data_IF_527368228259
#
_entry.id   IF_527368228259
#
_cell.length_a   1.000
_cell.length_b   1.000
_cell.length_c   1.000
_cell.angle_alpha   90.00
_cell.angle_beta   90.00
_cell.angle_gamma   90.00
#
_symmetry.space_group_name_H-M   'P 1'
#
loop_
_entity.id
_entity.type
_entity.pdbx_description
1 polymer ?
#
# COMPACT_ATOMS: atom_id res chain seq x y z
N UNK A 1 25.87 -4.73 -0.05
CA UNK A 1 24.35 -3.78 -0.03
C UNK A 1 23.23 -5.05 0.81
N UNK A 2 22.85 -4.49 1.70
CA UNK A 2 21.62 -5.20 2.41
C UNK A 2 20.33 -6.02 1.40
N UNK A 3 20.06 -7.31 1.39
CA UNK A 3 18.88 -7.83 0.80
C UNK A 3 18.01 -6.92 1.59
N UNK A 4 16.97 -6.87 1.21
CA UNK A 4 15.34 -6.00 1.27
C UNK A 4 14.10 -6.60 0.65
N UNK A 5 13.19 -6.62 1.78
CA UNK A 5 11.61 -7.36 1.42
C UNK A 5 10.81 -6.30 1.26
N UNK A 6 10.27 -5.77 0.45
CA UNK A 6 9.37 -4.86 0.30
C UNK A 6 8.01 -5.52 -0.59
N UNK A 7 6.97 -5.01 -0.16
CA UNK A 7 5.64 -4.86 -0.84
C UNK A 7 6.04 -4.31 -2.38
N UNK A 8 5.16 -5.44 -3.79
CA UNK A 8 5.21 -4.86 -5.03
C UNK A 8 3.95 -4.63 -5.16
N UNK A 9 2.90 -3.73 -5.76
CA UNK A 9 1.65 -3.43 -5.55
C UNK A 9 1.38 -3.54 -6.97
N UNK A 10 0.34 -4.51 -7.43
CA UNK A 10 -0.21 -4.18 -8.72
C UNK A 10 -1.23 -3.56 -9.13
N UNK A 11 -1.52 -2.63 -10.33
CA UNK A 11 -2.81 -2.08 -10.35
C UNK A 11 -3.21 -1.95 -11.77
N UNK A 12 -4.20 -2.18 -12.06
CA UNK A 12 -4.91 -1.98 -13.56
C UNK A 12 -5.81 -0.47 -13.88
N UNK A 13 -3.87 0.52 -14.22
CA UNK A 13 -4.07 1.55 -14.82
C UNK A 13 -4.51 2.68 -13.65
N UNK A 14 -4.31 2.50 -12.32
CA UNK A 14 -4.55 3.32 -11.83
C UNK A 14 -3.04 3.55 -10.07
N UNK A 15 -2.09 2.97 -10.73
CA UNK A 15 -0.85 2.73 -10.27
C UNK A 15 -0.93 4.62 -10.10
N UNK A 16 -0.43 5.36 -10.35
CA UNK A 16 -0.30 6.59 -10.16
C UNK A 16 -1.05 6.95 -8.91
N UNK A 17 -2.75 7.19 -8.98
CA UNK A 17 -3.59 7.63 -7.74
C UNK A 17 -3.25 7.04 -6.71
N UNK A 18 -3.11 5.55 -6.87
CA UNK A 18 -3.01 4.98 -5.47
C UNK A 18 -1.23 5.30 -4.85
N UNK A 19 -0.67 5.34 -5.54
CA UNK A 19 0.73 5.53 -4.64
C UNK A 19 0.69 7.05 -4.27
N UNK A 20 0.14 8.04 -4.84
CA UNK A 20 0.04 9.08 -4.17
C UNK A 20 -0.99 9.08 -3.32
N UNK A 21 -2.43 8.69 -3.01
CA UNK A 21 -2.50 7.99 -2.10
C UNK A 21 -1.85 7.58 -0.78
N UNK A 22 -0.75 6.86 -0.97
CA UNK A 22 -0.41 5.90 0.08
C UNK A 22 0.62 7.51 -0.02
N UNK A 23 1.35 7.92 -0.22
CA UNK A 23 1.83 8.99 -0.18
C UNK A 23 1.47 10.04 0.91
N UNK A 24 0.16 9.77 1.06
CA UNK A 24 -0.85 11.44 1.38
C UNK A 24 -1.09 10.27 3.09
N UNK A 25 -1.27 8.98 3.46
CA UNK A 25 -1.15 8.58 4.05
C UNK A 25 0.27 8.22 5.15
N UNK A 26 1.54 8.13 4.54
CA UNK A 26 2.54 7.40 5.19
C UNK A 26 3.32 8.81 4.97
N UNK A 27 3.11 9.80 4.34
CA UNK A 27 4.20 10.93 3.66
C UNK A 27 5.68 10.28 2.83
N UNK A 28 6.15 11.34 3.27
CA UNK A 28 8.05 10.08 2.27
C UNK A 28 7.51 10.92 1.16
N UNK A 29 9.07 10.31 0.46
CA UNK A 29 9.53 10.89 -1.17
C UNK A 29 8.44 9.65 -2.26
N UNK A 30 7.79 9.82 -3.07
CA UNK A 30 7.49 9.41 -3.76
C UNK A 30 8.23 9.87 -5.65
N UNK A 31 8.55 8.24 -6.00
CA UNK A 31 8.88 8.33 -7.40
C UNK A 31 8.31 7.72 -8.21
N UNK A 32 7.73 8.21 -9.92
CA UNK A 32 6.94 7.66 -10.37
C UNK A 32 7.70 7.44 -12.05
N UNK A 33 7.69 6.10 -12.30
CA UNK A 33 8.29 6.22 -14.09
C UNK A 33 7.60 5.63 -14.61
N UNK A 34 7.06 6.03 -16.21
CA UNK A 34 6.28 5.60 -16.95
C UNK A 34 6.66 4.66 -17.95
N UNK A 35 5.75 4.19 -18.72
CA UNK A 35 6.09 2.97 -19.94
C UNK A 35 7.13 4.15 -20.71
N UNK A 36 6.45 5.26 -21.12
CA UNK A 36 6.60 6.36 -22.18
C UNK A 36 8.43 6.31 -21.75
N UNK A 37 8.63 6.78 -20.70
CA UNK A 37 9.96 7.16 -20.32
C UNK A 37 10.87 5.85 -20.49
N UNK A 38 10.57 4.89 -20.39
CA UNK A 38 11.69 3.83 -20.54
C UNK A 38 11.47 3.18 -21.60
N UNK A 39 11.26 3.21 -23.15
CA UNK A 39 11.41 2.87 -24.09
C UNK A 39 9.76 2.55 -25.14
N UNK A 40 8.67 3.11 -24.34
CA UNK A 40 7.57 2.75 -25.13
C UNK A 40 6.68 3.94 -24.96
N UNK A 41 7.06 5.11 -26.24
CA UNK A 41 6.43 6.43 -25.98
C UNK A 41 5.64 6.08 -26.63
N UNK A 42 5.04 5.14 -27.94
CA UNK A 42 3.62 5.07 -28.92
C UNK A 42 2.97 4.00 -28.52
N UNK A 43 2.64 3.83 -27.69
CA UNK A 43 1.73 2.87 -26.84
C UNK A 43 0.64 3.64 -26.25
N UNK A 44 -0.76 2.74 -26.16
CA UNK A 44 -1.47 3.45 -25.70
C UNK A 44 -1.37 3.30 -23.75
N UNK A 45 -0.34 2.99 -23.38
CA UNK A 45 0.12 3.09 -21.78
C UNK A 45 0.86 3.67 -21.48
N UNK A 46 1.41 4.66 -22.08
CA UNK A 46 2.53 5.49 -22.21
C UNK A 46 2.68 6.43 -21.11
N UNK A 47 1.48 6.54 -20.54
CA UNK A 47 1.37 7.62 -19.74
C UNK A 47 1.17 6.77 -18.40
N UNK A 48 1.03 5.28 -18.24
CA UNK A 48 0.86 4.65 -17.19
C UNK A 48 2.01 4.53 -16.67
N UNK A 49 2.02 3.66 -15.06
CA UNK A 49 3.21 3.91 -14.17
C UNK A 49 3.97 2.24 -14.73
N UNK A 50 5.04 2.31 -15.29
CA UNK A 50 6.12 1.02 -14.89
C UNK A 50 6.45 0.51 -13.81
N UNK A 51 6.97 1.16 -13.42
CA UNK A 51 7.62 1.50 -11.61
C UNK A 51 6.97 2.57 -10.85
N UNK A 52 6.88 2.66 -9.44
CA UNK A 52 7.11 3.43 -8.41
C UNK A 52 7.20 3.10 -6.97
N UNK A 53 7.99 3.90 -6.66
CA UNK A 53 8.45 3.81 -5.49
C UNK A 53 8.36 5.17 -4.09
N UNK A 54 7.78 4.28 -3.12
CA UNK A 54 7.41 5.50 -1.87
C UNK A 54 8.41 5.12 -0.63
N UNK A 55 9.25 5.73 -0.50
CA UNK A 55 10.21 5.82 0.59
C UNK A 55 9.80 6.36 2.16
N UNK A 56 9.05 6.04 3.23
CA UNK A 56 8.82 6.71 4.08
C UNK A 56 9.28 7.39 5.00
N UNK A 57 9.05 8.43 6.27
CA UNK A 57 9.77 8.46 7.32
C UNK A 57 10.10 7.44 8.22
N UNK A 58 9.19 6.75 8.50
CA UNK A 58 9.44 5.47 9.22
C UNK A 58 10.00 3.79 8.78
N UNK A 59 10.59 4.57 7.51
CA UNK A 59 11.32 3.09 7.20
C UNK A 59 10.72 2.36 6.42
N UNK A 60 9.49 2.73 5.98
CA UNK A 60 8.83 1.78 5.38
C UNK A 60 9.13 2.06 3.61
N UNK A 61 8.83 0.93 2.71
CA UNK A 61 9.28 1.12 1.09
C UNK A 61 7.94 0.61 0.59
N UNK A 62 6.94 1.23 -0.03
CA UNK A 62 6.18 0.56 -0.88
C UNK A 62 6.57 0.44 -2.29
N UNK A 63 6.15 -0.41 -3.46
CA UNK A 63 6.54 -0.39 -4.46
C UNK A 63 5.24 -0.50 -5.36
N UNK A 64 5.03 -0.46 -6.65
CA UNK A 64 4.38 -0.76 -7.80
C UNK A 64 4.34 -0.05 -8.89
N UNK A 65 3.50 -0.76 -9.30
CA UNK A 65 3.72 -0.54 -10.86
C UNK A 65 1.64 -1.00 -11.49
N UNK A 66 1.62 -0.01 -12.82
CA UNK A 66 0.27 -0.82 -13.38
C UNK A 66 0.68 -1.94 -13.80
N UNK A 67 0.40 -3.14 -14.61
CA UNK A 67 -0.27 -4.27 -15.09
C UNK A 67 0.90 -3.98 -16.35
N UNK A 68 1.54 -4.61 -17.20
CA UNK A 68 2.14 -4.32 -18.09
C UNK A 68 1.43 -4.83 -19.56
N UNK A 69 1.57 -3.74 -20.38
CA UNK A 69 1.04 -4.27 -21.99
C UNK A 69 0.60 -5.56 -22.19
N UNK A 70 -0.30 -6.37 -22.66
CA UNK A 70 -0.82 -7.75 -22.71
C UNK A 70 -0.63 -8.43 -21.79
N UNK A 71 -0.57 -8.10 -20.62
CA UNK A 71 -0.62 -9.07 -19.31
C UNK A 71 -1.98 -9.00 -18.71
N UNK A 72 -2.90 -9.77 -17.73
CA UNK A 72 -3.49 -9.60 -17.19
C UNK A 72 -3.77 -9.11 -16.08
N UNK A 73 -4.15 -8.55 -15.47
CA UNK A 73 -4.40 -8.21 -14.27
C UNK A 73 -5.06 -9.31 -13.15
N UNK A 74 -4.64 -9.54 -12.13
CA UNK A 74 -5.18 -10.52 -11.60
C UNK A 74 -4.93 -10.57 -10.13
N UNK A 75 -5.43 -9.51 -9.49
CA UNK A 75 -5.15 -9.14 -8.10
C UNK A 75 -5.33 -10.20 -6.49
N UNK A 76 -6.01 -11.63 -7.22
CA UNK A 76 -6.08 -12.89 -6.14
C UNK A 76 -6.22 -12.36 -4.33
N UNK A 77 -6.56 -12.63 -3.87
CA UNK A 77 -6.54 -12.66 -1.92
C UNK A 77 -5.45 -13.40 -1.31
N UNK A 78 -4.75 -13.85 -1.87
CA UNK A 78 -3.89 -14.72 -1.08
C UNK A 78 -3.07 -13.64 0.05
N UNK A 79 -2.62 -12.64 0.39
CA UNK A 79 -1.96 -11.83 0.92
C UNK A 79 -2.38 -10.71 1.32
N UNK A 80 -2.45 -9.78 2.47
CA UNK A 80 -2.04 -8.45 2.75
C UNK A 80 -1.01 -8.03 3.74
N UNK A 81 -1.13 -6.70 3.63
CA UNK A 81 -0.12 -5.79 3.69
C UNK A 81 -0.37 -5.57 5.26
N UNK A 82 0.51 -5.80 6.15
CA UNK A 82 0.74 -5.71 7.54
C UNK A 82 1.18 -4.20 8.29
N UNK A 83 0.64 -3.62 8.76
CA UNK A 83 1.11 -2.67 9.76
C UNK A 83 1.34 -2.98 11.05
N UNK A 84 2.53 -2.54 12.01
CA UNK A 84 2.00 -3.33 13.24
C UNK A 84 2.72 -2.64 14.07
N UNK A 85 3.08 -2.38 15.37
CA UNK A 85 3.62 -1.31 16.24
C UNK A 85 3.04 -1.04 17.52
N UNK A 86 3.33 -0.46 18.19
CA UNK A 86 3.02 0.00 19.31
C UNK A 86 2.61 1.76 19.57
N UNK A 87 3.16 2.78 18.73
CA UNK A 87 2.72 4.14 18.62
C UNK A 87 1.33 3.89 18.26
N UNK A 88 0.46 4.07 18.78
CA UNK A 88 -0.89 3.75 18.85
C UNK A 88 -1.71 4.78 17.77
N UNK A 89 -1.37 6.04 18.32
CA UNK A 89 -1.88 7.46 17.58
C UNK A 89 -1.39 7.32 15.70
N UNK A 90 -0.15 6.86 15.55
CA UNK A 90 -0.08 7.00 14.47
C UNK A 90 0.08 5.41 13.31
N UNK A 91 -0.34 4.50 14.18
CA UNK A 91 -0.99 3.31 13.38
C UNK A 91 -2.65 3.73 13.33
N UNK A 92 -3.25 4.30 14.19
CA UNK A 92 -4.63 4.45 14.11
C UNK A 92 -4.71 5.43 13.39
N UNK A 93 -4.12 6.72 12.82
CA UNK A 93 -4.28 7.67 11.92
C UNK A 93 -3.58 7.15 10.93
N UNK A 94 -2.77 6.05 10.50
CA UNK A 94 -2.67 5.23 9.17
C UNK A 94 -3.93 4.39 8.76
N UNK A 95 -5.04 3.61 9.59
CA UNK A 95 -5.97 3.60 9.60
C UNK A 95 -7.08 4.12 9.28
N UNK A 96 -7.37 5.45 9.63
CA UNK A 96 -8.43 6.03 9.30
C UNK A 96 -8.29 6.19 8.06
N UNK A 97 -7.07 7.00 7.36
CA UNK A 97 -7.03 6.97 6.16
C UNK A 97 -6.95 6.03 4.69
N UNK A 98 -6.32 4.49 5.65
CA UNK A 98 -6.77 3.24 4.42
C UNK A 98 -7.83 2.75 4.30
N UNK A 99 -8.56 3.18 5.54
CA UNK A 99 -9.97 2.17 5.08
C UNK A 99 -11.13 3.25 4.53
N UNK A 100 -10.22 5.10 4.75
CA UNK A 100 -11.26 5.69 4.03
C UNK A 100 -11.58 5.29 2.48
N UNK A 101 -13.21 5.29 2.19
CA UNK A 101 -13.20 5.06 0.75
C UNK A 101 -13.21 3.87 0.24
N UNK A 102 -12.37 2.48 1.43
CA UNK A 102 -12.65 1.36 1.30
C UNK A 102 -13.55 0.82 2.25
N UNK A 103 -13.32 -0.92 2.40
CA UNK A 103 -14.19 -1.76 3.12
C UNK A 103 -13.16 -1.88 4.50
N UNK A 104 -14.16 -1.94 5.44
CA UNK A 104 -13.37 -2.29 6.79
C UNK A 104 -14.07 -4.14 6.90
N UNK A 105 -13.10 -5.12 6.46
CA UNK A 105 -13.63 -6.13 7.16
C UNK A 105 -13.75 -6.69 8.58
N UNK A 106 -12.35 -6.35 9.51
CA UNK A 106 -12.59 -6.19 10.62
C UNK A 106 -11.94 -5.05 11.46
N UNK A 107 -13.14 -4.40 12.29
CA UNK A 107 -13.01 -3.31 12.23
C UNK A 107 -12.08 -3.42 13.31
N UNK A 108 -11.14 -2.17 13.66
CA UNK A 108 -9.80 -2.03 14.73
C UNK A 108 -10.31 -1.88 15.96
N UNK A 109 -10.06 -2.91 16.86
CA UNK A 109 -10.83 -3.45 18.22
C UNK A 109 -9.71 -3.89 18.80
N UNK A 110 -9.92 -4.22 20.43
CA UNK A 110 -9.08 -4.99 21.56
C UNK A 110 -9.53 -6.28 20.49
N UNK A 111 -8.54 -7.48 20.86
CA UNK A 111 -8.99 -8.64 20.28
C UNK A 111 -8.72 -9.32 22.19
N UNK A 112 -8.92 -10.78 21.71
CA UNK A 112 -9.27 -11.35 22.83
C UNK A 112 -7.45 -11.67 23.29
N UNK A 113 -6.21 -11.69 22.42
CA UNK A 113 -5.07 -11.96 22.46
C UNK A 113 -4.26 -10.70 23.36
N UNK A 114 -5.31 -9.14 23.25
CA UNK A 114 -4.93 -7.92 24.21
C UNK A 114 -4.58 -6.70 23.49
N UNK A 115 -4.10 -7.45 22.26
CA UNK A 115 -3.86 -6.46 21.17
C UNK A 115 -4.95 -5.29 20.43
N UNK A 116 -4.92 -4.21 19.83
CA UNK A 116 -5.83 -3.95 19.17
C UNK A 116 -5.56 -4.16 17.42
N UNK A 117 -6.48 -4.70 16.81
CA UNK A 117 -6.55 -5.56 15.34
C UNK A 117 -7.12 -5.33 14.99
N UNK A 118 -7.14 -4.52 13.51
CA UNK A 118 -8.28 -4.53 12.50
C UNK A 118 -7.76 -5.10 11.09
N UNK A 119 -8.53 -5.38 9.68
CA UNK A 119 -8.41 -5.47 8.58
C UNK A 119 -9.11 -4.37 7.62
N UNK A 120 -8.75 -4.12 6.48
CA UNK A 120 -9.89 -3.42 5.82
C UNK A 120 -9.04 -3.79 4.28
N UNK A 121 -10.09 -2.98 2.63
CA UNK A 121 -9.25 -2.81 2.44
C UNK A 121 -9.30 -1.69 1.57
N UNK A 122 -8.33 -1.35 0.74
CA UNK A 122 -8.61 0.40 0.64
C UNK A 122 -9.12 0.31 -0.91
N UNK A 123 -9.12 1.80 -0.98
CA UNK A 123 -10.09 1.71 -2.10
C UNK A 123 -9.44 1.66 -3.65
N UNK A 124 -8.36 1.17 -3.68
CA UNK A 124 -7.49 0.62 -4.83
C UNK A 124 -7.55 -0.94 -4.75
N UNK A 125 -8.34 -1.65 -3.96
CA UNK A 125 -8.10 -2.76 -3.73
C UNK A 125 -7.43 -3.83 -2.82
N UNK A 126 -6.50 -2.79 -2.42
CA UNK A 126 -5.13 -3.52 -1.71
C UNK A 126 -6.07 -3.77 -0.05
N UNK A 127 -5.25 -5.18 0.27
CA UNK A 127 -5.71 -5.54 1.59
C UNK A 127 -4.97 -5.36 2.63
N UNK A 128 -5.28 -4.77 3.86
CA UNK A 128 -4.44 -4.15 4.80
C UNK A 128 -4.62 -4.45 6.59
N UNK A 129 -3.78 -4.86 7.03
CA UNK A 129 -3.97 -4.99 8.35
C UNK A 129 -3.29 -4.44 9.19
N UNK A 130 -4.09 -4.04 10.85
CA UNK A 130 -3.05 -3.22 11.47
C UNK A 130 -3.15 -3.70 13.10
N UNK A 131 -2.01 -4.04 13.43
CA UNK A 131 -1.96 -4.68 14.82
C UNK A 131 -1.02 -3.75 15.84
N UNK A 132 -2.05 -2.85 16.71
CA UNK A 132 -1.15 -2.00 18.05
C UNK A 132 -1.12 -2.85 18.92
N UNK A 133 0.34 -3.02 19.01
CA UNK A 133 0.73 -4.12 20.52
C UNK A 133 0.47 -3.31 21.78
N UNK A 134 -0.41 -3.33 22.83
CA UNK A 134 -0.59 -2.89 23.71
C UNK A 134 0.12 -3.25 24.91
N UNK A 135 0.60 -2.50 25.67
CA UNK A 135 1.60 -2.59 26.86
C UNK A 135 1.33 -4.12 27.84
N UNK A 136 1.90 -4.01 28.09
CA UNK A 136 2.01 -5.24 29.12
C UNK A 136 2.02 -4.77 30.66
N UNK A 137 1.51 -5.39 31.30
CA UNK A 137 0.90 -4.97 32.44
C UNK A 137 1.89 -5.40 33.50
#
# INVERSE_FOLDING_TARGET
MASRLNPYLSFDGDARQAMEFYEEVFGGTLKLNTFGEFGQPDIPEADKIMHAMLETPSGFTLMGADTPPGMEHTPGTAFSVSLSGDDEDELRGYWEKLSAGGSVSVPLDKQMWGDVFGMCTDRFGIPWMVNIVQPQA
#
